data_IF_200356302031
#
_entry.id   IF_200356302031
#
_cell.length_a   1.000
_cell.length_b   1.000
_cell.length_c   1.000
_cell.angle_alpha   90.00
_cell.angle_beta   90.00
_cell.angle_gamma   90.00
#
_symmetry.space_group_name_H-M   'P 1'
#
loop_
_entity.id
_entity.type
_entity.pdbx_description
1 polymer ?
#
# COMPACT_ATOMS: atom_id res chain seq x y z
N UNK A 1 0.71 30.71 18.57
CA UNK A 1 -0.02 29.96 18.37
C UNK A 1 0.75 29.32 17.09
N UNK A 2 1.78 28.19 17.86
CA UNK A 2 2.95 27.52 17.58
C UNK A 2 2.51 26.44 16.62
N UNK A 3 2.47 26.27 15.05
CA UNK A 3 2.05 25.48 14.47
C UNK A 3 3.01 24.21 14.74
N UNK A 4 3.08 23.31 15.31
CA UNK A 4 4.03 22.21 15.36
C UNK A 4 4.19 21.44 13.90
N UNK A 5 5.23 22.35 13.19
CA UNK A 5 5.74 21.66 12.05
C UNK A 5 6.55 20.50 12.39
N UNK A 6 7.15 19.34 13.34
CA UNK A 6 8.20 18.86 13.77
C UNK A 6 7.96 17.24 13.58
N UNK A 7 7.11 17.06 13.19
CA UNK A 7 6.80 15.57 13.25
C UNK A 7 6.15 15.10 11.62
N UNK A 8 7.11 15.33 10.36
CA UNK A 8 6.95 14.27 9.43
C UNK A 8 7.36 12.95 10.10
N UNK A 9 6.51 12.49 10.37
CA UNK A 9 6.84 10.86 10.40
C UNK A 9 7.58 10.34 10.34
N UNK A 10 8.90 10.00 10.30
CA UNK A 10 9.70 9.08 9.63
C UNK A 10 9.42 7.91 9.12
N UNK A 11 10.03 7.68 7.85
CA UNK A 11 10.23 6.43 6.66
C UNK A 11 10.35 5.61 7.65
N UNK A 12 9.26 4.85 8.67
CA UNK A 12 9.28 3.59 9.10
C UNK A 12 8.88 2.82 7.28
N UNK A 13 10.28 2.73 6.55
CA UNK A 13 9.86 1.48 5.78
C UNK A 13 10.35 0.62 6.59
N UNK A 14 9.42 -0.39 6.93
CA UNK A 14 9.44 -1.40 7.73
C UNK A 14 10.39 -2.16 7.03
N UNK A 15 11.55 -2.38 7.77
CA UNK A 15 12.47 -3.02 7.34
C UNK A 15 11.93 -4.01 8.72
N UNK A 16 11.51 -5.34 8.74
CA UNK A 16 11.34 -6.31 10.04
C UNK A 16 11.49 -7.16 8.93
N UNK A 17 12.24 -8.27 9.07
CA UNK A 17 12.49 -9.10 8.65
C UNK A 17 10.51 -10.42 8.93
N UNK A 18 10.67 -10.89 7.46
CA UNK A 18 10.04 -12.32 7.46
C UNK A 18 10.26 -12.66 6.63
N UNK A 19 10.71 -14.11 6.53
CA UNK A 19 10.59 -15.13 5.41
C UNK A 19 10.30 -14.44 4.23
N UNK A 20 10.46 -14.81 2.92
CA UNK A 20 10.35 -14.02 1.68
C UNK A 20 8.82 -14.44 1.50
N UNK A 21 7.71 -13.96 2.05
CA UNK A 21 6.38 -14.35 1.59
C UNK A 21 6.01 -13.42 0.25
N UNK A 22 6.04 -13.37 -1.05
CA UNK A 22 5.45 -12.91 -2.02
C UNK A 22 4.27 -12.20 -1.33
N UNK A 23 3.62 -11.22 -1.52
CA UNK A 23 2.79 -10.42 -1.24
C UNK A 23 1.87 -9.77 -1.85
N UNK A 24 0.81 -10.13 -2.95
CA UNK A 24 -0.13 -9.60 -4.05
C UNK A 24 -0.89 -8.46 -3.11
N UNK A 25 -0.81 -7.40 -3.55
CA UNK A 25 -2.14 -6.03 -3.40
C UNK A 25 -2.89 -5.65 -4.35
N UNK A 26 -4.40 -6.04 -3.88
CA UNK A 26 -5.43 -6.09 -4.66
C UNK A 26 -6.23 -4.42 -4.40
N UNK A 27 -6.26 -3.79 -5.48
CA UNK A 27 -6.49 -2.37 -5.20
C UNK A 27 -8.26 -2.58 -5.88
N UNK A 28 -9.03 -2.04 -5.07
CA UNK A 28 -10.54 -1.66 -5.52
C UNK A 28 -10.60 -0.15 -5.89
N UNK A 29 -10.87 0.04 -6.76
CA UNK A 29 -10.99 1.47 -7.68
C UNK A 29 -12.47 1.50 -7.24
N UNK A 30 -12.92 3.27 -7.35
CA UNK A 30 -13.91 3.92 -6.97
C UNK A 30 -15.03 3.31 -8.08
N UNK A 31 -14.87 2.97 -9.38
CA UNK A 31 -15.12 2.49 -10.71
C UNK A 31 -16.02 1.00 -10.55
N UNK A 32 -15.09 0.62 -9.39
CA UNK A 32 -15.58 -1.03 -8.77
C UNK A 32 -14.58 -2.17 -9.42
N UNK A 33 -13.47 -1.65 -10.24
CA UNK A 33 -12.63 -1.98 -11.01
C UNK A 33 -11.67 -2.66 -9.98
N UNK A 34 -11.26 -4.13 -10.40
CA UNK A 34 -9.99 -4.77 -9.17
C UNK A 34 -9.10 -4.87 -9.94
N UNK A 35 -7.92 -4.25 -9.85
CA UNK A 35 -6.49 -4.73 -9.99
C UNK A 35 -5.84 -4.68 -9.41
N UNK A 36 -4.55 -5.98 -9.40
CA UNK A 36 -3.58 -7.27 -8.66
C UNK A 36 -1.92 -5.98 -8.93
N UNK A 37 -0.99 -5.49 -7.78
CA UNK A 37 -0.16 -5.01 -7.59
C UNK A 37 0.98 -6.28 -7.00
N UNK A 38 2.14 -6.57 -7.61
CA UNK A 38 3.35 -6.71 -6.84
C UNK A 38 3.70 -5.86 -5.49
N UNK A 39 3.81 -4.37 -5.78
CA UNK A 39 4.44 -3.75 -5.23
C UNK A 39 3.46 -2.83 -4.07
N UNK A 40 3.43 -2.25 -3.26
CA UNK A 40 2.58 -1.05 -2.38
C UNK A 40 2.58 0.54 -3.04
N UNK A 41 3.68 0.47 -3.82
CA UNK A 41 4.11 1.62 -4.88
C UNK A 41 2.96 1.95 -5.83
N UNK A 42 2.62 0.72 -6.92
CA UNK A 42 2.18 0.59 -7.35
C UNK A 42 0.38 0.81 -7.65
N UNK A 43 0.14 0.25 -6.28
CA UNK A 43 -0.77 0.02 -6.32
C UNK A 43 -1.39 1.59 -5.04
N UNK A 44 -0.80 2.22 -4.23
CA UNK A 44 -0.39 3.32 -4.45
C UNK A 44 -0.59 4.40 -5.18
N UNK A 45 -0.19 4.54 -6.06
CA UNK A 45 -0.03 5.17 -7.69
C UNK A 45 -1.40 5.33 -8.45
N UNK A 46 -2.17 3.82 -8.54
CA UNK A 46 -3.29 3.83 -9.29
C UNK A 46 -4.33 4.10 -8.25
N UNK A 47 -4.33 4.14 -7.02
CA UNK A 47 -5.35 4.62 -6.60
C UNK A 47 -5.20 6.49 -6.02
N UNK A 48 -4.62 6.90 -6.39
CA UNK A 48 -3.87 8.38 -5.86
C UNK A 48 -4.56 8.47 -7.46
N UNK A 49 -4.13 8.19 -8.54
CA UNK A 49 -4.52 8.03 -10.21
C UNK A 49 -6.34 8.31 -10.74
N UNK A 50 -6.89 7.58 -9.62
CA UNK A 50 -8.00 7.25 -9.83
C UNK A 50 -8.84 7.77 -8.63
N UNK A 51 -8.32 8.44 -8.00
CA UNK A 51 -9.04 9.74 -6.95
C UNK A 51 -9.59 9.02 -5.45
N UNK A 52 -8.90 7.70 -5.39
CA UNK A 52 -9.37 7.49 -4.42
C UNK A 52 -9.58 5.25 -4.29
N UNK A 53 -10.03 4.10 -3.35
CA UNK A 53 -10.29 3.11 -3.13
C UNK A 53 -9.84 2.56 -2.13
N UNK A 54 -9.26 1.24 -2.56
CA UNK A 54 -9.00 0.51 -0.91
C UNK A 54 -8.12 -0.54 -1.85
N UNK A 55 -6.82 -0.56 -0.73
CA UNK A 55 -5.56 -1.61 -0.55
C UNK A 55 -6.06 -2.79 0.16
N UNK A 56 -5.78 -3.81 -0.25
CA UNK A 56 -5.71 -5.04 0.83
C UNK A 56 -4.42 -6.13 0.39
N UNK A 57 -3.44 -6.01 1.19
CA UNK A 57 -2.55 -6.82 0.99
C UNK A 57 -2.72 -8.48 1.32
N UNK A 58 -2.41 -9.38 0.31
CA UNK A 58 -2.90 -10.85 0.54
C UNK A 58 -1.55 -11.24 0.50
N UNK A 59 -1.04 -11.98 1.73
CA UNK A 59 0.13 -12.64 1.88
C UNK A 59 -0.17 -13.94 0.95
N UNK A 60 0.77 -14.35 0.01
CA UNK A 60 0.91 -15.56 -0.76
C UNK A 60 1.75 -16.35 -0.04
N UNK A 61 0.62 -17.44 0.50
CA UNK A 61 1.41 -18.49 1.19
C UNK A 61 1.36 -19.79 0.32
N UNK A 62 2.43 -19.82 0.03
CA UNK A 62 2.91 -21.48 -0.88
C UNK A 62 2.25 -22.52 -0.23
N UNK A 63 1.24 -22.82 -0.90
CA UNK A 63 0.47 -24.04 0.03
C UNK A 63 1.47 -25.69 -0.37
#
# INVERSE_FOLDING_TARGET
MGCACGKRAGSTLAGGGTTAKSYTYKVTLPSGEEASYLTPLEAKREIRRAGGGTIVRVADTPT
#
